data_IF_003038440173
#
_entry.id   IF_003038440173
#
_cell.length_a   1.000
_cell.length_b   1.000
_cell.length_c   1.000
_cell.angle_alpha   90.00
_cell.angle_beta   90.00
_cell.angle_gamma   90.00
#
_symmetry.space_group_name_H-M   'P 1'
#
loop_
_entity.id
_entity.type
_entity.pdbx_description
1 polymer ?
#
# COMPACT_ATOMS: atom_id res chain seq x y z
N UNK A 1 5.07 10.56 43.75
CA UNK A 1 6.44 10.34 42.81
C UNK A 1 6.22 9.46 41.67
N UNK A 2 6.06 10.23 40.44
CA UNK A 2 5.63 8.96 39.32
C UNK A 2 7.35 8.53 39.19
N UNK A 3 7.37 7.27 39.13
CA UNK A 3 8.26 5.93 38.67
C UNK A 3 8.89 6.52 37.54
N UNK A 4 10.27 6.95 37.50
CA UNK A 4 11.18 7.01 36.25
C UNK A 4 11.40 5.80 35.60
N UNK A 5 11.09 5.41 34.56
CA UNK A 5 11.45 4.64 33.39
C UNK A 5 13.16 4.27 33.45
N UNK A 6 12.79 2.56 33.53
CA UNK A 6 14.22 1.98 33.40
C UNK A 6 14.92 2.10 31.72
N UNK A 7 16.14 2.30 31.58
CA UNK A 7 16.69 1.95 30.16
C UNK A 7 16.72 0.98 29.65
N UNK A 8 16.15 -0.17 30.09
CA UNK A 8 15.46 -1.44 29.00
C UNK A 8 13.85 -0.95 28.52
N UNK A 9 13.31 -0.22 29.64
CA UNK A 9 11.68 0.35 29.36
C UNK A 9 11.75 1.23 28.28
N UNK A 10 12.79 2.35 28.36
CA UNK A 10 13.01 3.14 27.21
C UNK A 10 13.35 2.97 26.12
N UNK A 11 14.25 1.39 25.88
CA UNK A 11 14.38 0.73 24.53
C UNK A 11 13.64 0.44 23.78
N UNK A 12 13.24 -0.22 25.28
CA UNK A 12 11.62 -0.79 24.23
C UNK A 12 10.33 0.04 24.39
N UNK A 13 10.11 1.02 24.49
CA UNK A 13 9.32 1.83 24.23
C UNK A 13 9.71 2.76 22.58
N UNK A 14 11.26 2.67 22.45
CA UNK A 14 11.91 2.95 21.30
C UNK A 14 11.66 2.29 20.42
N UNK A 15 11.97 0.91 20.34
CA UNK A 15 11.57 -0.08 19.37
C UNK A 15 10.32 -0.22 19.19
N UNK A 16 8.88 -0.15 19.80
CA UNK A 16 7.83 0.10 19.37
C UNK A 16 7.42 1.29 18.94
N UNK A 17 7.84 2.15 18.84
CA UNK A 17 7.78 3.43 17.87
C UNK A 17 8.23 3.07 16.79
N UNK A 18 9.33 2.41 16.24
CA UNK A 18 10.26 2.27 15.39
C UNK A 18 9.32 1.44 14.53
N UNK A 19 8.64 0.10 15.42
CA UNK A 19 8.04 -1.14 14.68
C UNK A 19 6.82 -0.77 14.16
N UNK A 20 5.91 0.62 15.36
CA UNK A 20 4.86 1.17 14.32
C UNK A 20 4.68 1.83 13.49
N UNK A 21 5.67 2.96 13.16
CA UNK A 21 5.58 3.82 12.53
C UNK A 21 5.44 3.65 10.83
N UNK A 22 6.12 2.49 10.21
CA UNK A 22 5.53 2.18 9.02
C UNK A 22 3.62 2.11 9.11
N UNK A 23 3.03 1.26 10.09
CA UNK A 23 1.53 1.18 9.96
C UNK A 23 1.08 2.77 9.89
N UNK A 24 1.56 3.73 10.72
CA UNK A 24 0.97 4.92 11.19
C UNK A 24 1.23 6.10 10.31
N UNK A 25 2.27 5.91 9.19
CA UNK A 25 2.75 6.64 8.49
C UNK A 25 2.23 6.34 7.04
N UNK A 26 2.06 5.16 7.34
CA UNK A 26 0.40 4.48 5.63
C UNK A 26 -0.82 4.72 6.04
N UNK A 27 -1.13 5.10 7.40
CA UNK A 27 -2.75 5.48 7.62
C UNK A 27 -2.82 6.81 7.58
N UNK A 28 -1.93 7.44 8.43
CA UNK A 28 -1.89 8.77 8.03
C UNK A 28 -2.16 9.62 6.52
N UNK A 29 -1.31 9.04 5.92
CA UNK A 29 -0.92 8.74 3.98
C UNK A 29 -2.34 8.73 3.52
N UNK A 30 -2.76 7.99 3.79
CA UNK A 30 -4.01 7.32 3.37
C UNK A 30 -5.47 8.23 4.08
N UNK A 31 -4.78 9.03 4.95
CA UNK A 31 -6.34 9.40 5.60
C UNK A 31 -6.21 10.90 5.05
N UNK A 32 -4.86 11.68 4.56
CA UNK A 32 -4.94 12.76 4.24
C UNK A 32 -5.60 12.87 2.79
N UNK A 33 -6.10 14.52 3.23
CA UNK A 33 -7.37 14.87 2.51
C UNK A 33 -7.11 14.97 1.10
N UNK A 34 -5.74 14.93 0.35
CA UNK A 34 -5.37 15.02 -1.04
C UNK A 34 -4.73 13.56 -1.08
N UNK A 35 -4.74 12.30 -0.11
CA UNK A 35 -4.39 11.54 -0.93
C UNK A 35 -5.09 10.27 -0.75
N UNK A 36 -6.78 10.65 -0.84
CA UNK A 36 -7.55 9.50 -0.64
C UNK A 36 -8.08 9.03 -1.97
N UNK A 37 -7.63 9.09 -3.15
CA UNK A 37 -7.72 8.36 -4.33
C UNK A 37 -7.36 6.87 -3.89
N UNK A 38 -8.08 5.80 -4.94
CA UNK A 38 -8.20 4.81 -4.24
C UNK A 38 -6.60 4.22 -5.51
N UNK A 39 -6.08 5.11 -6.25
CA UNK A 39 -4.94 4.72 -6.77
C UNK A 39 -3.35 4.44 -5.93
N UNK A 40 -3.85 5.28 -4.69
CA UNK A 40 -2.79 5.48 -3.96
C UNK A 40 -2.71 4.15 -2.90
N UNK A 41 -3.64 3.52 -2.51
CA UNK A 41 -3.80 2.33 -2.07
C UNK A 41 -3.01 1.30 -2.04
N UNK A 42 -2.83 0.73 -3.31
CA UNK A 42 -1.81 -0.73 -3.35
C UNK A 42 -0.26 -0.14 -3.37
N UNK A 43 0.35 1.12 -3.69
CA UNK A 43 1.49 1.46 -3.62
C UNK A 43 1.77 2.20 -1.86
N UNK A 44 0.85 2.29 -1.31
CA UNK A 44 1.16 2.25 0.31
C UNK A 44 1.43 1.25 0.67
N UNK A 45 0.07 0.31 1.01
CA UNK A 45 0.17 -1.14 1.41
C UNK A 45 1.39 -1.86 0.89
N UNK A 46 1.60 -1.72 -0.14
CA UNK A 46 3.40 -2.42 -0.77
C UNK A 46 4.61 -1.63 0.05
N UNK A 47 4.48 0.03 0.29
CA UNK A 47 5.50 0.22 0.88
C UNK A 47 5.62 -0.06 2.18
N UNK A 48 4.50 0.59 3.00
CA UNK A 48 4.30 -0.49 4.18
C UNK A 48 5.17 -1.75 4.39
N UNK A 49 4.59 -3.00 3.54
CA UNK A 49 5.01 -3.96 3.62
C UNK A 49 6.63 -4.24 3.28
N UNK A 50 6.73 -3.70 2.60
CA UNK A 50 8.33 -3.21 2.29
C UNK A 50 9.33 -2.76 3.39
N UNK A 51 8.85 -1.83 4.04
CA UNK A 51 9.57 -1.24 5.56
C UNK A 51 9.43 -2.16 6.30
N UNK A 52 8.51 -3.14 6.78
CA UNK A 52 7.95 -4.10 7.70
C UNK A 52 9.30 -4.82 7.11
N UNK A 53 9.22 -5.42 6.47
CA UNK A 53 10.35 -6.78 5.56
C UNK A 53 11.50 -5.86 6.01
N UNK A 54 11.65 -4.67 6.23
CA UNK A 54 13.22 -4.13 5.89
C UNK A 54 13.56 -3.73 7.25
N UNK A 55 12.79 -3.50 8.32
CA UNK A 55 13.20 -3.48 10.17
C UNK A 55 13.38 -4.71 10.21
N UNK A 56 12.77 -5.92 9.76
CA UNK A 56 13.07 -7.49 10.46
C UNK A 56 14.29 -8.22 9.65
N UNK A 57 14.71 -7.28 8.54
CA UNK A 57 15.76 -7.82 7.98
C UNK A 57 17.46 -7.27 8.58
N UNK A 58 16.98 -5.77 9.37
CA UNK A 58 18.02 -4.63 9.51
C UNK A 58 18.26 -5.42 10.93
N UNK A 59 17.88 -6.31 11.54
CA UNK A 59 17.91 -6.87 12.99
C UNK A 59 17.83 -5.41 14.04
N UNK A 60 17.45 -4.29 13.87
CA UNK A 60 16.99 -2.92 14.49
C UNK A 60 16.58 -3.10 15.54
N UNK A 61 15.11 -4.11 15.61
CA UNK A 61 14.16 -4.74 16.81
C UNK A 61 14.74 -5.66 17.50
N UNK A 62 15.25 -5.95 18.60
CA UNK A 62 15.94 -6.93 19.31
C UNK A 62 14.72 -7.77 20.19
N UNK A 63 13.97 -6.84 21.09
CA UNK A 63 12.93 -7.37 22.45
C UNK A 63 11.50 -7.33 21.58
N UNK A 64 11.47 -6.80 20.22
CA UNK A 64 9.79 -7.14 19.51
C UNK A 64 9.62 -7.84 18.64
N UNK A 65 10.67 -8.67 18.76
CA UNK A 65 11.09 -9.62 17.22
C UNK A 65 9.62 -10.23 16.88
N UNK A 66 9.32 -11.15 17.96
CA UNK A 66 7.88 -11.56 17.82
C UNK A 66 6.79 -10.78 17.42
N UNK A 67 6.16 -9.92 17.98
CA UNK A 67 5.51 -9.07 17.11
C UNK A 67 5.58 -8.35 16.50
N UNK A 68 6.94 -8.31 15.76
CA UNK A 68 6.89 -7.97 13.99
C UNK A 68 6.82 -8.75 13.53
N UNK A 69 7.39 -10.15 13.51
CA UNK A 69 6.95 -11.16 12.64
C UNK A 69 4.93 -10.95 12.43
N UNK A 70 4.60 -11.08 13.96
CA UNK A 70 2.86 -11.30 13.90
C UNK A 70 2.49 -10.13 13.16
N UNK A 71 2.98 -8.94 13.09
CA UNK A 71 2.56 -7.60 12.55
C UNK A 71 2.57 -8.00 11.13
N UNK A 72 3.40 -8.36 10.35
CA UNK A 72 4.03 -9.00 9.00
C UNK A 72 3.35 -10.02 8.34
N UNK A 73 2.89 -10.90 9.31
CA UNK A 73 2.01 -11.92 9.28
C UNK A 73 0.55 -11.16 8.75
N UNK A 74 0.02 -10.45 9.50
CA UNK A 74 -0.98 -10.06 10.11
C UNK A 74 -1.59 -9.23 8.83
N UNK A 75 -0.91 -8.36 8.61
CA UNK A 75 -0.80 -7.14 7.43
C UNK A 75 -0.60 -7.90 6.03
N UNK A 76 0.17 -9.11 5.99
CA UNK A 76 0.07 -10.07 4.63
C UNK A 76 -1.28 -10.77 4.47
N UNK A 77 -2.11 -11.00 5.85
CA UNK A 77 -3.38 -11.88 5.84
C UNK A 77 -4.36 -10.93 5.23
N UNK A 78 -4.32 -9.62 6.51
CA UNK A 78 -6.03 -8.75 6.25
C UNK A 78 -5.64 -7.87 4.32
N UNK A 79 -4.21 -7.99 3.90
CA UNK A 79 -4.36 -7.22 2.77
C UNK A 79 -4.09 -8.39 1.46
N UNK A 80 -4.73 -9.68 1.34
CA UNK A 80 -3.97 -10.83 0.80
C UNK A 80 -4.30 -10.43 -0.88
N UNK A 81 -5.49 -9.79 -0.59
CA UNK A 81 -5.80 -9.53 -2.50
C UNK A 81 -4.91 -8.59 -3.27
N UNK A 82 -4.40 -7.64 -2.16
CA UNK A 82 -3.96 -6.27 -2.63
C UNK A 82 -2.55 -7.40 -3.30
N UNK A 83 -1.69 -7.67 -2.04
CA UNK A 83 -0.55 -8.40 -1.93
C UNK A 83 -0.23 -8.93 -2.94
N UNK A 84 -1.28 -10.05 -3.56
CA UNK A 84 -0.88 -10.93 -4.53
C UNK A 84 -1.42 -10.65 -5.74
N UNK A 85 -2.23 -9.09 -6.40
CA UNK A 85 -2.62 -8.73 -7.52
C UNK A 85 -3.85 -9.83 -7.72
N UNK A 86 -4.76 -10.45 -6.60
CA UNK A 86 -5.31 -11.09 -7.23
C UNK A 86 -6.76 -10.33 -7.99
N UNK A 87 -7.60 -10.98 -8.81
CA UNK A 87 -8.57 -10.35 -9.49
C UNK A 87 -9.36 -9.54 -8.75
N UNK A 88 -9.98 -9.56 -7.36
CA UNK A 88 -10.65 -8.81 -6.29
C UNK A 88 -9.76 -7.26 -6.19
N UNK A 89 -8.63 -7.28 -6.01
CA UNK A 89 -7.88 -6.19 -6.43
C UNK A 89 -7.57 -5.30 -7.77
N UNK A 90 -8.51 -6.22 -8.84
CA UNK A 90 -8.23 -5.48 -9.94
C UNK A 90 -8.35 -3.43 -10.24
N UNK A 91 -9.50 -3.41 -9.41
CA UNK A 91 -9.90 -1.73 -9.61
C UNK A 91 -8.27 -0.79 -8.72
N UNK A 92 -7.89 -1.65 -7.65
CA UNK A 92 -6.78 -0.71 -6.84
C UNK A 92 -5.77 -0.67 -7.88
N UNK A 93 -5.24 -2.24 -8.47
CA UNK A 93 -4.01 -2.08 -9.71
C UNK A 93 -4.26 -0.95 -10.80
N UNK A 94 -5.48 -1.21 -10.87
CA UNK A 94 -5.66 0.10 -12.22
C UNK A 94 -5.49 1.35 -11.66
N UNK A 95 -6.30 1.89 -10.65
CA UNK A 95 -5.81 3.13 -10.18
C UNK A 95 -4.58 3.11 -9.58
N UNK A 96 -3.98 2.21 -9.49
CA UNK A 96 -2.22 2.84 -9.21
C UNK A 96 -1.54 2.40 -10.14
N UNK A 97 -1.99 2.56 -11.24
CA UNK A 97 -0.87 2.73 -12.83
C UNK A 97 -1.10 4.52 -13.42
N UNK A 98 -1.72 5.36 -12.19
CA UNK A 98 -1.90 6.49 -12.27
C UNK A 98 -0.13 6.85 -12.45
N UNK A 99 -0.24 8.60 -13.31
CA UNK A 99 0.72 8.84 -13.73
C UNK A 99 2.40 9.43 -12.28
N UNK A 100 1.39 9.46 -11.45
CA UNK A 100 2.21 9.59 -10.48
C UNK A 100 3.18 8.55 -10.12
N UNK A 101 2.95 7.49 -9.32
CA UNK A 101 3.52 6.05 -9.51
C UNK A 101 3.68 5.41 -10.01
N UNK A 102 3.35 5.73 -12.08
CA UNK A 102 3.17 4.40 -12.72
C UNK A 102 3.18 3.21 -12.40
N UNK A 103 4.71 2.20 -12.73
CA UNK A 103 4.64 1.05 -12.51
C UNK A 103 5.37 0.56 -11.34
N UNK A 104 5.97 1.89 -10.02
CA UNK A 104 7.18 1.72 -9.26
C UNK A 104 6.94 0.54 -8.01
N UNK A 105 5.53 0.43 -7.84
CA UNK A 105 5.37 -0.46 -6.93
C UNK A 105 5.21 -1.77 -7.60
N UNK A 106 4.97 -2.22 -8.83
CA UNK A 106 5.56 -3.79 -9.42
C UNK A 106 6.28 -4.51 -9.04
N UNK A 107 7.54 -3.31 -9.11
CA UNK A 107 8.89 -4.03 -8.54
C UNK A 107 9.09 -4.76 -7.52
N UNK A 108 7.87 -4.90 -6.55
CA UNK A 108 8.11 -5.17 -5.22
C UNK A 108 7.09 -7.26 -5.43
N UNK A 109 6.43 -7.46 -6.44
CA UNK A 109 6.12 -8.79 -7.57
C UNK A 109 6.82 -9.37 -8.65
N UNK A 110 7.96 -8.39 -9.06
CA UNK A 110 8.99 -9.57 -9.76
C UNK A 110 9.25 -10.31 -9.50
N UNK A 111 9.23 -11.22 -8.65
CA UNK A 111 9.38 -12.66 -8.30
C UNK A 111 8.55 -13.37 -7.95
N UNK A 112 7.31 -12.83 -8.15
CA UNK A 112 5.88 -13.18 -7.27
C UNK A 112 5.38 -14.18 -7.78
N UNK A 113 5.93 -14.51 -9.53
CA UNK A 113 4.66 -15.27 -10.37
C UNK A 113 3.25 -14.67 -9.81
N UNK A 114 3.01 -13.68 -9.82
CA UNK A 114 0.98 -13.14 -9.66
C UNK A 114 0.88 -12.67 -11.09
N UNK A 115 0.99 -11.52 -11.42
CA UNK A 115 0.37 -11.06 -13.01
C UNK A 115 1.45 -10.09 -13.21
N UNK A 116 1.44 -10.39 -14.46
CA UNK A 116 2.61 -9.87 -15.72
C UNK A 116 1.74 -8.33 -15.86
N UNK A 117 2.66 -7.68 -16.01
CA UNK A 117 3.07 -5.94 -16.70
C UNK A 117 1.64 -6.38 -17.97
N UNK A 118 1.80 -7.26 -18.62
CA UNK A 118 0.48 -7.13 -20.03
C UNK A 118 -0.58 -7.60 -19.69
N UNK A 119 -0.88 -8.71 -18.29
CA UNK A 119 -2.32 -8.65 -18.34
C UNK A 119 -3.00 -7.30 -17.38
N UNK A 120 -2.00 -6.37 -16.51
CA UNK A 120 -2.31 -4.88 -16.08
C UNK A 120 -2.63 -4.25 -17.19
N UNK A 121 -2.13 -4.04 -18.49
CA UNK A 121 -1.61 -3.73 -19.49
C UNK A 121 -3.43 -3.60 -19.95
N UNK A 122 -3.72 -4.89 -19.76
CA UNK A 122 -5.00 -5.40 -20.61
C UNK A 122 -6.46 -4.98 -19.81
N UNK A 123 -6.28 -5.08 -18.51
CA UNK A 123 -7.13 -4.54 -17.62
C UNK A 123 -7.81 -3.34 -17.36
N UNK A 124 -6.25 -2.62 -17.77
CA UNK A 124 -6.48 -0.83 -17.57
C UNK A 124 -7.19 -0.53 -19.39
N UNK A 125 -6.90 -1.34 -20.70
CA UNK A 125 -7.57 -1.05 -21.95
C UNK A 125 -9.24 -1.45 -21.55
N UNK A 126 -9.60 -2.74 -20.49
CA UNK A 126 -10.75 -3.09 -21.06
C UNK A 126 -11.67 -1.87 -19.93
N UNK A 127 -10.84 -1.52 -18.48
CA UNK A 127 -11.43 -0.71 -18.19
C UNK A 127 -12.05 0.60 -18.64
N UNK A 128 -11.09 1.32 -19.17
CA UNK A 128 -11.64 2.63 -20.14
C UNK A 128 -12.44 1.97 -21.22
N UNK A 129 -12.52 1.19 -21.83
CA UNK A 129 -13.43 0.50 -23.09
C UNK A 129 -14.82 0.36 -22.17
N UNK A 130 -14.93 -0.09 -21.03
CA UNK A 130 -16.19 -0.37 -20.42
C UNK A 130 -16.77 1.47 -20.35
N UNK A 131 -16.04 1.84 -19.71
CA UNK A 131 -16.15 3.64 -19.51
C UNK A 131 -16.78 4.05 -20.38
N UNK A 132 -16.33 4.60 -21.57
CA UNK A 132 -16.45 4.97 -22.70
C UNK A 132 -17.77 4.34 -23.11
N UNK A 133 -18.19 3.01 -23.16
CA UNK A 133 -19.37 2.26 -23.67
C UNK A 133 -20.59 2.73 -22.56
N UNK A 134 -20.52 3.10 -21.58
CA UNK A 134 -21.26 3.75 -20.42
C UNK A 134 -22.07 4.74 -20.57
N UNK A 135 -20.82 5.51 -21.17
CA UNK A 135 -21.32 7.45 -21.48
C UNK A 135 -22.66 7.06 -22.45
N UNK A 136 -23.36 7.78 -22.35
CA UNK A 136 -24.82 7.34 -23.40
C UNK A 136 -24.22 9.17 -24.31
N UNK A 137 -24.09 8.80 -25.57
CA UNK A 137 -23.77 10.25 -26.30
C UNK A 137 -24.60 11.24 -26.09
N UNK A 138 -24.58 12.02 -24.94
CA UNK A 138 -24.79 13.23 -24.07
C UNK A 138 -23.94 13.79 -24.24
N UNK A 139 -23.62 15.26 -25.63
CA UNK A 139 -22.71 16.18 -25.54
C UNK A 139 -22.38 16.77 -24.18
N UNK A 140 -21.62 16.46 -24.03
CA UNK A 140 -20.80 17.06 -22.14
C UNK A 140 -19.67 18.24 -23.36
N UNK A 141 -19.67 19.06 -23.09
CA UNK A 141 -18.75 20.39 -23.23
C UNK A 141 -17.39 19.97 -22.53
N UNK A 142 -16.40 20.31 -23.41
CA UNK A 142 -15.01 19.58 -22.64
C UNK A 142 -14.36 21.05 -21.96
N UNK A 143 -15.09 21.37 -20.26
CA UNK A 143 -14.55 21.81 -19.55
C UNK A 143 -14.40 21.50 -18.00
N UNK A 144 -14.70 20.54 -17.97
CA UNK A 144 -14.94 20.38 -16.61
C UNK A 144 -14.27 19.17 -15.91
N UNK A 145 -13.38 18.27 -16.27
CA UNK A 145 -12.73 17.08 -16.52
C UNK A 145 -10.88 17.70 -16.23
N UNK A 146 -10.90 18.39 -15.02
CA UNK A 146 -9.69 18.36 -14.41
C UNK A 146 -10.13 19.02 -12.67
N UNK A 147 -10.48 17.97 -11.62
CA UNK A 147 -10.33 18.47 -10.32
C UNK A 147 -9.43 17.02 -9.37
#
# INVERSE_FOLDING_TARGET
>A
MIPVFKEHEISFLEEYIKLMQPLAETLDFLQEEHNTYYGYLLPSLVSMKTKLQKLKISGDIKQLTVPLEAIIKSVGQRFKEFLTLSPESKTAVIGAVCPRFKMRWYNAFKDLNVTTYKEIQNWVVEYFIIQENKIPNENIQSKDLFF
#
